data_IF_462035875312
#
_entry.id   IF_462035875312
#
_cell.length_a   1.000
_cell.length_b   1.000
_cell.length_c   1.000
_cell.angle_alpha   90.00
_cell.angle_beta   90.00
_cell.angle_gamma   90.00
#
_symmetry.space_group_name_H-M   'P 1'
#
loop_
_entity.id
_entity.type
_entity.pdbx_description
1 polymer ?
#
# COMPACT_ATOMS: atom_id res chain seq x y z
N UNK A 1 18.22 0.77 33.48
CA UNK A 1 18.02 0.42 32.07
C UNK A 1 16.91 1.22 31.74
N UNK A 2 18.14 3.14 31.80
CA UNK A 2 17.42 3.63 31.34
C UNK A 2 17.20 4.63 30.07
N UNK A 3 18.56 4.70 28.93
CA UNK A 3 18.35 5.58 28.36
C UNK A 3 18.97 4.77 26.96
N UNK A 4 20.01 4.46 27.22
CA UNK A 4 20.81 3.48 25.86
C UNK A 4 19.59 2.59 25.23
N UNK A 5 19.01 2.01 25.71
CA UNK A 5 18.27 1.14 25.34
C UNK A 5 17.04 1.35 24.15
N UNK A 6 16.33 2.32 24.94
CA UNK A 6 15.40 3.10 24.59
C UNK A 6 16.03 3.77 23.31
N UNK A 7 17.13 4.51 22.84
CA UNK A 7 17.77 5.17 21.95
C UNK A 7 17.46 4.19 20.44
N UNK A 8 18.07 2.90 21.12
CA UNK A 8 18.70 1.34 20.29
C UNK A 8 17.20 1.42 19.84
N UNK A 9 16.08 1.10 20.92
CA UNK A 9 14.57 0.87 20.10
C UNK A 9 13.97 1.67 19.06
N UNK A 10 14.49 3.07 19.43
CA UNK A 10 13.81 4.03 18.32
C UNK A 10 15.03 3.87 17.06
N UNK A 11 16.16 3.72 17.54
CA UNK A 11 16.49 3.45 15.94
C UNK A 11 16.31 2.26 15.13
N UNK A 12 16.03 1.34 16.25
CA UNK A 12 15.89 -0.43 15.34
C UNK A 12 14.44 0.32 14.61
N UNK A 13 13.45 0.73 15.08
CA UNK A 13 11.96 1.48 14.78
C UNK A 13 11.78 1.84 13.78
N UNK A 14 12.61 3.19 13.78
CA UNK A 14 12.86 3.69 12.59
C UNK A 14 13.61 3.34 11.34
N UNK A 15 14.59 2.31 11.31
CA UNK A 15 14.62 1.88 10.50
C UNK A 15 14.07 0.88 9.79
N UNK A 16 13.33 0.38 10.81
CA UNK A 16 11.86 -0.52 10.11
C UNK A 16 11.23 0.12 9.36
N UNK A 17 10.67 1.43 9.84
CA UNK A 17 9.85 2.58 9.32
C UNK A 17 9.98 2.76 8.03
N UNK A 18 11.09 3.17 8.16
CA UNK A 18 11.67 3.63 6.45
C UNK A 18 12.16 2.77 5.56
N UNK A 19 12.04 1.50 6.13
CA UNK A 19 11.78 0.06 4.83
C UNK A 19 10.76 -0.26 4.82
N UNK A 20 10.28 0.05 5.41
CA UNK A 20 7.93 -0.24 5.26
C UNK A 20 7.71 0.84 4.48
N UNK A 21 8.09 2.30 4.28
CA UNK A 21 7.38 3.14 4.01
C UNK A 21 8.44 2.78 2.27
N UNK A 22 9.65 2.77 2.21
CA UNK A 22 10.21 1.91 1.11
C UNK A 22 9.26 1.05 -0.04
N UNK A 23 9.06 0.16 1.06
CA UNK A 23 7.95 -1.10 0.33
C UNK A 23 7.10 -0.91 -0.20
N UNK A 24 5.96 -0.35 0.88
CA UNK A 24 4.82 0.61 0.47
C UNK A 24 4.60 1.33 -0.68
N UNK A 25 5.85 2.22 -0.81
CA UNK A 25 5.95 3.16 -1.89
C UNK A 25 6.20 2.51 -3.69
N UNK A 26 6.96 0.89 -3.43
CA UNK A 26 7.34 0.43 -4.16
C UNK A 26 6.65 -0.81 -4.84
N UNK A 27 5.52 -1.51 -3.93
CA UNK A 27 4.28 -2.20 -3.98
C UNK A 27 3.43 -1.28 -4.80
N UNK A 28 2.70 -0.03 -3.89
CA UNK A 28 2.29 1.30 -4.97
C UNK A 28 2.03 1.49 -6.24
N UNK A 29 3.23 1.55 -6.58
CA UNK A 29 3.98 2.24 -7.90
C UNK A 29 3.84 0.86 -8.42
N UNK A 30 3.61 -0.35 -8.13
CA UNK A 30 3.45 -1.78 -9.21
C UNK A 30 2.24 -1.83 -9.04
N UNK A 31 1.55 -2.18 -8.29
CA UNK A 31 -0.16 -1.73 -7.96
C UNK A 31 -0.69 -0.71 -9.21
N UNK A 32 -0.51 0.03 -9.26
CA UNK A 32 -0.90 1.29 -9.98
C UNK A 32 -0.95 0.73 -11.96
N UNK A 33 0.32 -0.13 -12.69
CA UNK A 33 0.24 -1.06 -13.51
C UNK A 33 -0.96 -1.71 -13.47
N UNK A 34 -1.74 -2.41 -12.43
CA UNK A 34 -2.52 -3.67 -12.59
C UNK A 34 -4.07 -3.04 -12.25
N UNK A 35 -3.61 -1.78 -11.60
CA UNK A 35 -4.92 -0.93 -10.88
C UNK A 35 -6.23 -0.93 -12.26
N UNK A 36 -5.91 -0.64 -13.64
CA UNK A 36 -7.26 -0.95 -14.56
C UNK A 36 -8.07 -2.31 -14.41
N UNK A 37 -6.93 -3.55 -14.40
CA UNK A 37 -7.46 -4.72 -14.61
C UNK A 37 -7.89 -5.17 -13.14
N UNK A 38 -7.76 -4.74 -12.17
CA UNK A 38 -8.45 -5.06 -10.54
C UNK A 38 -9.69 -4.09 -10.37
N UNK A 39 -9.87 -3.00 -10.72
CA UNK A 39 -10.90 -2.14 -11.08
C UNK A 39 -12.13 -2.88 -11.99
N UNK A 40 -11.29 -3.60 -13.35
CA UNK A 40 -12.64 -4.66 -13.84
C UNK A 40 -12.80 -5.52 -13.35
N UNK A 41 -11.98 -6.51 -12.35
CA UNK A 41 -12.20 -7.58 -12.05
C UNK A 41 -13.32 -7.42 -10.78
N UNK A 42 -13.07 -6.00 -10.14
CA UNK A 42 -13.83 -5.65 -8.72
C UNK A 42 -15.58 -5.34 -9.34
N UNK A 43 -15.30 -4.46 -10.61
CA UNK A 43 -16.88 -4.44 -10.80
C UNK A 43 -17.49 -5.50 -11.51
N UNK A 44 -16.96 -6.23 -12.22
CA UNK A 44 -17.38 -7.49 -12.99
C UNK A 44 -17.77 -8.79 -11.67
N UNK A 45 -16.99 -8.61 -10.20
CA UNK A 45 -17.58 -9.18 -9.42
C UNK A 45 -18.45 -9.03 -8.23
N UNK A 46 -18.64 -7.80 -8.09
CA UNK A 46 -19.78 -6.93 -7.58
C UNK A 46 -21.38 -7.16 -8.54
N UNK A 47 -21.19 -6.80 -9.86
CA UNK A 47 -22.40 -6.74 -10.62
C UNK A 47 -22.97 -5.60 -10.53
N UNK A 48 -22.55 -4.51 -10.17
CA UNK A 48 -23.03 -3.33 -9.79
C UNK A 48 -22.45 -2.95 -11.26
N UNK A 49 -23.20 -1.57 -12.00
CA UNK A 49 -23.40 -0.89 -13.07
C UNK A 49 -22.58 0.27 -12.56
N UNK A 50 -21.03 0.11 -12.41
CA UNK A 50 -20.42 1.74 -11.97
C UNK A 50 -20.57 2.27 -13.42
N UNK A 51 -20.72 3.72 -13.20
CA UNK A 51 -20.66 4.85 -14.05
C UNK A 51 -19.68 5.67 -13.75
N UNK A 52 -18.99 6.20 -14.07
CA UNK A 52 -17.75 7.38 -14.51
C UNK A 52 -18.54 8.57 -14.62
N UNK A 53 -18.56 9.33 -14.03
CA UNK A 53 -19.43 10.64 -13.90
C UNK A 53 -18.42 11.67 -14.67
N UNK A 54 -17.36 11.62 -13.83
CA UNK A 54 -16.10 12.75 -14.84
C UNK A 54 -15.09 11.99 -14.94
N UNK A 55 -14.02 12.49 -15.67
CA UNK A 55 -12.49 11.83 -15.78
C UNK A 55 -11.49 12.49 -14.67
N UNK A 56 -11.87 13.06 -14.01
CA UNK A 56 -10.73 13.02 -12.48
C UNK A 56 -11.25 12.29 -11.44
N UNK A 57 -12.61 11.90 -11.61
CA UNK A 57 -13.33 10.63 -10.61
C UNK A 57 -12.74 9.32 -11.00
N UNK A 58 -12.71 8.91 -12.32
CA UNK A 58 -12.34 7.71 -13.06
C UNK A 58 -10.34 7.51 -12.75
N UNK A 59 -9.66 8.70 -12.92
CA UNK A 59 -8.50 8.83 -12.30
C UNK A 59 -8.31 8.70 -10.63
N UNK A 60 -9.22 9.46 -10.19
CA UNK A 60 -8.82 9.52 -8.18
C UNK A 60 -9.24 7.93 -7.50
N UNK A 61 -10.35 7.56 -8.17
CA UNK A 61 -10.94 5.94 -8.55
C UNK A 61 -9.60 5.03 -8.48
N UNK A 62 -9.00 5.20 -9.62
CA UNK A 62 -7.73 4.31 -10.15
C UNK A 62 -6.10 4.55 -8.90
N UNK A 63 -6.32 5.54 -8.58
CA UNK A 63 -5.19 6.42 -7.45
C UNK A 63 -5.18 5.27 -6.09
N UNK A 64 -6.64 5.37 -5.52
CA UNK A 64 -7.43 5.40 -4.20
C UNK A 64 -6.65 4.07 -4.27
N UNK A 65 -7.12 2.92 -5.48
CA UNK A 65 -7.33 2.02 -5.62
C UNK A 65 -5.80 1.25 -5.70
N UNK A 66 -4.54 1.80 -6.36
CA UNK A 66 -3.24 1.15 -6.74
C UNK A 66 -2.53 1.48 -4.88
N UNK A 67 -3.02 2.76 -4.38
CA UNK A 67 -2.71 2.72 -2.92
C UNK A 67 -3.14 1.63 -1.99
N UNK A 68 -4.44 1.73 -2.16
CA UNK A 68 -5.02 0.11 -0.99
C UNK A 68 -4.46 -0.71 -1.44
N UNK A 69 -4.39 -0.98 -2.61
CA UNK A 69 -3.86 -2.33 -3.00
C UNK A 69 -2.44 -2.44 -2.71
N UNK A 70 -1.54 -1.62 -2.84
CA UNK A 70 -0.49 -1.43 -2.83
C UNK A 70 -0.31 -1.72 -1.05
N UNK A 71 -0.79 -0.69 -0.27
CA UNK A 71 -0.54 -0.92 1.13
C UNK A 71 -0.88 -2.51 1.69
N UNK A 72 -1.87 -3.33 1.09
CA UNK A 72 -2.68 -4.66 2.00
C UNK A 72 -1.35 -5.77 1.22
N UNK A 73 -0.97 -5.58 -0.30
CA UNK A 73 0.36 -5.99 -0.61
C UNK A 73 1.17 -6.11 0.17
N UNK A 74 2.03 -4.82 0.64
CA UNK A 74 3.32 -4.52 1.54
C UNK A 74 2.91 -5.24 2.95
N UNK A 75 1.67 -5.53 3.58
CA UNK A 75 1.76 -6.50 4.56
C UNK A 75 2.77 -7.66 4.83
N UNK A 76 2.55 -8.55 4.12
CA UNK A 76 3.57 -9.76 4.25
C UNK A 76 4.99 -9.15 4.40
N UNK A 77 5.51 -8.11 3.76
CA UNK A 77 6.59 -7.59 3.58
C UNK A 77 6.75 -6.87 5.16
N UNK A 78 5.88 -6.02 5.83
CA UNK A 78 6.01 -5.74 6.64
C UNK A 78 6.42 -6.56 7.65
N UNK A 79 5.83 -7.55 7.68
CA UNK A 79 5.79 -8.71 8.71
C UNK A 79 7.07 -9.32 8.53
N UNK A 80 8.05 -9.63 7.30
CA UNK A 80 8.90 -10.33 7.61
C UNK A 80 9.95 -9.50 7.72
N UNK A 81 9.87 -7.85 7.53
CA UNK A 81 11.00 -7.24 7.70
C UNK A 81 10.76 -6.80 9.66
N UNK A 82 9.51 -6.49 10.44
CA UNK A 82 9.52 -6.85 11.63
C UNK A 82 9.70 -8.07 12.31
N UNK A 83 9.39 -9.20 11.95
CA UNK A 83 10.38 -10.58 12.09
C UNK A 83 11.67 -10.60 12.53
N UNK A 84 11.89 -9.82 11.58
CA UNK A 84 14.23 -10.03 11.32
C UNK A 84 14.74 -8.79 12.11
#
# INVERSE_FOLDING_TARGET
>A
MERAEIAFCLEALRKILLRALIAVGATGLLSFFFSKRLALHLIQLVQVKAYYFSLPEAFLATVELAIYVGIFASVPIIGVIAWR
#
